data_IF_669240153708
#
_entry.id   IF_669240153708
#
_cell.length_a   1.000
_cell.length_b   1.000
_cell.length_c   1.000
_cell.angle_alpha   90.00
_cell.angle_beta   90.00
_cell.angle_gamma   90.00
#
_symmetry.space_group_name_H-M   'P 1'
#
loop_
_entity.id
_entity.type
_entity.pdbx_description
1 polymer ?
#
# COMPACT_ATOMS: atom_id res chain seq x y z
N UNK A 1 18.98 42.53 7.18
CA UNK A 1 18.94 41.11 6.23
C UNK A 1 18.58 41.45 4.65
N UNK A 2 19.42 41.39 3.94
CA UNK A 2 18.80 42.10 2.38
C UNK A 2 17.78 40.58 1.96
N UNK A 3 16.49 41.00 1.81
CA UNK A 3 15.41 39.46 1.69
C UNK A 3 15.58 40.16 -0.09
N UNK A 4 16.00 38.64 -0.63
CA UNK A 4 16.14 38.68 -2.15
C UNK A 4 14.30 37.91 -2.77
N UNK A 5 14.26 38.55 -3.68
CA UNK A 5 12.88 37.71 -3.10
C UNK A 5 12.84 35.87 -4.32
N UNK A 6 12.13 35.41 -4.02
CA UNK A 6 11.98 33.89 -4.79
C UNK A 6 12.08 33.93 -5.77
N UNK A 7 13.80 33.78 -6.59
CA UNK A 7 13.53 33.72 -7.97
C UNK A 7 12.38 32.91 -8.86
N UNK A 8 11.75 31.77 -8.18
CA UNK A 8 10.85 31.06 -8.68
C UNK A 8 9.56 31.47 -8.76
N UNK A 9 9.48 32.84 -7.81
CA UNK A 9 8.06 34.00 -8.29
C UNK A 9 7.98 34.56 -9.43
N UNK A 10 9.07 34.28 -10.18
CA UNK A 10 9.42 35.29 -11.75
C UNK A 10 8.52 34.25 -12.45
N UNK A 11 8.16 35.17 -13.64
CA UNK A 11 7.23 34.04 -14.28
C UNK A 11 8.01 33.47 -15.72
N UNK A 12 9.45 33.51 -15.72
CA UNK A 12 10.45 33.30 -16.21
C UNK A 12 10.27 32.04 -16.02
N UNK A 13 10.31 31.14 -15.00
CA UNK A 13 10.65 29.94 -14.99
C UNK A 13 9.50 28.80 -15.82
N UNK A 14 8.76 29.28 -15.25
CA UNK A 14 7.29 28.82 -15.88
C UNK A 14 7.75 28.59 -17.09
N UNK A 15 8.05 30.38 -17.97
CA UNK A 15 7.77 30.45 -19.69
C UNK A 15 8.99 29.38 -20.14
N UNK A 16 10.33 29.14 -19.62
CA UNK A 16 10.75 28.62 -19.76
C UNK A 16 10.75 26.72 -19.78
N UNK A 17 10.31 26.02 -19.13
CA UNK A 17 9.72 24.97 -18.88
C UNK A 17 8.88 25.07 -20.18
N UNK A 18 7.73 25.46 -20.24
CA UNK A 18 6.99 25.53 -21.17
C UNK A 18 6.95 25.51 -22.39
N UNK A 19 8.59 26.25 -22.90
CA UNK A 19 9.52 26.27 -23.97
C UNK A 19 10.04 25.02 -24.26
N UNK A 20 10.72 24.55 -23.66
CA UNK A 20 11.31 23.24 -23.25
C UNK A 20 10.45 22.50 -23.33
N UNK A 21 8.67 21.74 -22.92
CA UNK A 21 8.48 21.41 -23.42
C UNK A 21 7.69 21.29 -24.64
N UNK A 22 7.88 22.19 -25.12
CA UNK A 22 6.86 22.61 -26.43
C UNK A 22 8.37 22.26 -27.73
N UNK A 23 9.43 22.46 -27.19
CA UNK A 23 10.14 22.19 -28.08
C UNK A 23 10.89 20.68 -28.15
N UNK A 24 11.07 20.05 -26.82
CA UNK A 24 11.73 18.24 -26.21
C UNK A 24 10.47 17.56 -26.50
N UNK A 25 9.53 18.49 -26.56
CA UNK A 25 8.06 17.50 -26.75
C UNK A 25 7.94 16.62 -25.47
N UNK A 26 6.74 16.27 -24.88
CA UNK A 26 6.56 15.54 -23.53
C UNK A 26 6.93 14.04 -24.21
N UNK A 27 8.21 12.80 -23.13
CA UNK A 27 8.38 11.96 -23.58
C UNK A 27 6.99 10.96 -23.38
N UNK A 28 6.71 10.34 -24.09
CA UNK A 28 5.54 9.77 -23.47
C UNK A 28 5.37 8.46 -22.19
N UNK A 29 4.47 9.41 -21.39
CA UNK A 29 4.55 8.99 -20.22
C UNK A 29 4.39 7.14 -20.41
N UNK A 30 4.98 6.29 -20.18
CA UNK A 30 4.32 4.40 -20.32
C UNK A 30 3.33 4.49 -18.37
N UNK A 31 2.03 4.86 -19.29
CA UNK A 31 0.93 4.84 -17.86
C UNK A 31 0.78 3.58 -17.49
N UNK A 32 1.20 2.94 -15.69
CA UNK A 32 1.14 1.83 -15.70
C UNK A 32 -0.74 1.71 -15.41
N UNK A 33 -1.34 0.79 -15.63
CA UNK A 33 -2.37 0.39 -15.18
C UNK A 33 -1.87 0.01 -13.50
N UNK A 34 -3.45 1.00 -13.21
CA UNK A 34 -4.11 0.64 -11.67
C UNK A 34 -4.50 -0.41 -11.50
N UNK A 35 -4.54 -0.92 -9.71
CA UNK A 35 -5.31 -1.51 -9.69
C UNK A 35 -6.91 -1.57 -9.54
N UNK A 36 -7.55 -2.14 -9.80
CA UNK A 36 -9.33 -1.70 -10.16
C UNK A 36 -9.60 -2.98 -8.53
N UNK A 37 -11.06 -2.73 -8.28
CA UNK A 37 -12.00 -3.65 -7.57
C UNK A 37 -11.94 -4.69 -8.05
N UNK A 38 -11.93 -5.18 -9.32
CA UNK A 38 -12.22 -6.42 -10.14
C UNK A 38 -10.95 -7.20 -9.91
N UNK A 39 -9.95 -6.25 -9.59
CA UNK A 39 -8.29 -7.11 -9.65
C UNK A 39 -8.11 -7.68 -7.83
N UNK A 40 -8.99 -7.04 -7.33
CA UNK A 40 -8.75 -6.88 -6.05
C UNK A 40 -9.69 -8.15 -5.74
N UNK A 41 -10.90 -8.38 -6.63
CA UNK A 41 -11.95 -9.77 -6.22
C UNK A 41 -11.19 -10.72 -6.29
N UNK A 42 -10.91 -11.13 -7.56
CA UNK A 42 -9.73 -12.14 -7.86
C UNK A 42 -8.93 -12.22 -7.07
N UNK A 43 -7.94 -11.08 -6.91
CA UNK A 43 -6.56 -11.52 -5.65
C UNK A 43 -7.06 -12.20 -4.68
N UNK A 44 -8.12 -12.21 -4.47
CA UNK A 44 -8.87 -12.36 -2.97
C UNK A 44 -9.49 -13.82 -3.22
N UNK A 45 -10.53 -13.88 -4.17
CA UNK A 45 -10.34 -15.35 -4.49
C UNK A 45 -8.98 -16.37 -4.63
N UNK A 46 -8.12 -16.01 -5.15
CA UNK A 46 -7.03 -16.83 -5.40
C UNK A 46 -5.90 -17.22 -4.21
N UNK A 47 -5.92 -16.02 -3.30
CA UNK A 47 -4.87 -15.61 -2.49
C UNK A 47 -5.88 -16.08 -0.42
N UNK A 48 -7.06 -15.18 -0.74
CA UNK A 48 -7.71 -14.92 0.60
C UNK A 48 -8.72 -16.56 1.28
N UNK A 49 -8.75 -17.11 0.18
CA UNK A 49 -9.31 -18.68 0.88
C UNK A 49 -9.28 -19.05 2.32
N UNK A 50 -10.02 -19.49 2.87
CA UNK A 50 -9.66 -19.87 4.07
C UNK A 50 -8.98 -21.16 4.27
N UNK A 51 -8.31 -21.98 3.18
CA UNK A 51 -6.56 -22.83 3.65
C UNK A 51 -5.73 -22.13 3.06
N UNK A 52 -5.56 -20.33 2.86
CA UNK A 52 -4.51 -19.88 1.97
C UNK A 52 -3.67 -19.81 2.67
N UNK A 53 -1.72 -19.90 2.62
CA UNK A 53 -1.10 -19.29 3.34
C UNK A 53 -0.91 -18.30 3.50
N UNK A 54 -0.32 -17.99 5.08
CA UNK A 54 -0.08 -16.36 5.67
C UNK A 54 0.63 -15.56 4.86
N UNK A 55 1.73 -16.11 3.72
CA UNK A 55 2.26 -15.73 2.20
C UNK A 55 1.36 -14.73 1.35
N UNK A 56 -0.15 -15.45 1.49
CA UNK A 56 -0.95 -15.39 0.45
C UNK A 56 -2.31 -14.24 1.18
N UNK A 57 -2.53 -14.84 2.54
CA UNK A 57 -2.97 -13.99 3.02
C UNK A 57 -2.59 -12.38 3.60
N UNK A 58 -1.38 -12.16 3.36
CA UNK A 58 -0.74 -11.42 4.22
C UNK A 58 -0.89 -10.41 2.49
N UNK A 59 -0.48 -11.35 1.25
CA UNK A 59 -0.23 -10.45 0.36
C UNK A 59 -2.14 -9.29 -0.32
N UNK A 60 -2.77 -10.15 0.10
CA UNK A 60 -4.07 -9.87 0.04
C UNK A 60 -4.82 -8.70 1.08
N UNK A 61 -4.13 -9.00 2.00
CA UNK A 61 -4.13 -7.86 3.32
C UNK A 61 -3.57 -6.40 3.11
N UNK A 62 -2.48 -6.76 2.47
CA UNK A 62 -1.55 -5.21 2.06
C UNK A 62 -2.28 -4.56 0.59
N UNK A 63 -3.02 -5.30 -0.29
CA UNK A 63 -3.71 -4.84 -1.10
C UNK A 63 -4.71 -4.27 -0.56
N UNK A 64 -5.57 -4.79 0.10
CA UNK A 64 -7.12 -4.16 0.51
C UNK A 64 -6.27 -2.72 1.39
N UNK A 65 -6.14 -3.21 2.48
CA UNK A 65 -5.61 -1.93 2.96
C UNK A 65 -5.15 -0.36 2.02
N UNK A 66 -3.86 -0.91 1.67
CA UNK A 66 -3.64 0.21 0.58
C UNK A 66 -4.22 0.47 0.03
N UNK A 67 -5.77 -0.38 -0.62
CA UNK A 67 -6.66 0.49 -1.59
C UNK A 67 -7.66 0.87 -0.72
N UNK A 68 -8.17 0.33 0.22
CA UNK A 68 -9.43 1.06 1.04
C UNK A 68 -8.67 2.50 1.67
N UNK A 69 -7.54 2.39 1.86
CA UNK A 69 -7.02 3.39 3.02
C UNK A 69 -6.27 4.81 1.88
N UNK A 70 -6.37 4.55 0.61
CA UNK A 70 -5.31 4.91 -0.01
C UNK A 70 -4.19 5.08 0.33
N UNK A 71 -3.18 4.64 0.98
CA UNK A 71 -2.32 4.25 1.51
C UNK A 71 -1.10 4.16 0.55
N UNK A 72 -0.11 5.08 0.91
CA UNK A 72 1.25 5.08 0.24
C UNK A 72 2.18 3.69 0.53
N UNK A 73 2.68 2.94 -0.22
CA UNK A 73 3.84 1.95 0.20
C UNK A 73 4.63 2.08 1.44
N UNK A 74 5.24 3.31 1.55
CA UNK A 74 6.02 3.77 2.82
C UNK A 74 4.90 3.82 4.19
N UNK A 75 3.87 4.74 3.82
CA UNK A 75 2.50 4.13 5.12
C UNK A 75 2.27 2.93 5.17
N UNK A 76 2.12 2.29 4.16
CA UNK A 76 1.50 0.60 4.40
C UNK A 76 2.38 -0.01 5.14
N UNK A 77 3.81 -0.16 5.08
CA UNK A 77 4.63 -0.76 5.06
C UNK A 77 5.59 -0.74 7.04
N UNK A 78 5.10 0.74 7.52
CA UNK A 78 5.60 1.24 8.38
C UNK A 78 3.74 0.74 9.45
N UNK A 79 2.85 0.37 9.33
CA UNK A 79 2.09 0.27 9.90
C UNK A 79 2.56 -0.56 11.01
N UNK A 80 2.22 -0.59 12.28
CA UNK A 80 2.40 -1.62 13.79
C UNK A 80 0.50 -2.28 14.07
N UNK A 81 1.12 -3.24 14.86
CA UNK A 81 -0.35 -3.50 15.44
C UNK A 81 -0.86 -2.80 16.40
N UNK A 82 -0.17 -2.12 17.11
CA UNK A 82 -0.54 -0.97 18.13
C UNK A 82 -1.17 0.72 16.78
N UNK A 83 -0.70 0.49 15.64
CA UNK A 83 -1.66 1.47 15.10
C UNK A 83 -3.17 0.98 14.96
N UNK A 84 -3.46 -0.38 14.43
CA UNK A 84 -4.86 -0.84 14.42
C UNK A 84 -5.78 -0.57 15.35
N UNK A 85 -7.13 -0.13 15.29
CA UNK A 85 -7.94 -0.02 16.52
C UNK A 85 -9.16 -0.72 15.87
N UNK A 86 -9.65 -1.73 15.82
CA UNK A 86 -10.95 -2.32 15.60
C UNK A 86 -12.63 -2.04 16.02
N UNK A 87 -13.09 -1.15 15.47
CA UNK A 87 -14.78 -1.29 15.94
C UNK A 87 -15.62 -2.55 15.43
N UNK A 88 -16.70 -2.01 15.86
CA UNK A 88 -18.05 -2.78 15.21
C UNK A 88 -17.65 -2.86 13.58
N UNK A 89 -18.22 -1.75 13.06
CA UNK A 89 -18.17 -1.49 11.44
C UNK A 89 -17.11 -1.06 10.96
N UNK A 90 -16.19 -1.05 11.38
CA UNK A 90 -14.74 -0.21 10.68
C UNK A 90 -13.52 -0.82 11.45
N UNK A 91 -12.61 -0.64 11.23
CA UNK A 91 -11.42 -0.29 11.75
C UNK A 91 -10.50 0.93 11.20
N UNK A 92 -10.19 1.30 12.33
CA UNK A 92 -8.73 2.96 12.43
C UNK A 92 -7.37 2.37 12.64
N UNK A 93 -6.83 3.58 11.53
CA UNK A 93 -5.53 3.00 10.96
C UNK A 93 -4.69 4.46 11.55
N UNK A 94 -3.86 4.60 12.27
CA UNK A 94 -2.75 5.60 12.98
C UNK A 94 -1.90 5.55 11.94
N UNK A 95 -1.82 6.59 10.99
CA UNK A 95 -0.17 6.71 9.98
C UNK A 95 0.27 7.78 10.69
N UNK A 96 1.62 7.64 11.40
CA UNK A 96 2.24 8.05 11.98
C UNK A 96 3.21 9.02 11.57
N UNK A 97 3.52 8.89 9.88
CA UNK A 97 4.40 9.63 9.19
C UNK A 97 3.72 9.46 7.62
N UNK A 98 3.02 10.88 7.23
CA UNK A 98 2.89 10.85 5.65
C UNK A 98 3.76 12.29 4.94
N UNK A 99 4.09 11.96 4.16
CA UNK A 99 4.37 12.60 2.60
C UNK A 99 4.31 14.36 2.97
N UNK A 100 3.08 14.52 2.76
CA UNK A 100 1.69 15.61 3.17
C UNK A 100 2.07 16.08 4.77
N UNK A 101 2.23 15.72 5.88
CA UNK A 101 2.35 15.92 7.07
C UNK A 101 3.71 16.54 7.70
N UNK A 102 3.61 17.82 6.94
CA UNK A 102 4.87 18.77 7.74
C UNK A 102 5.31 18.54 9.38
N UNK A 103 4.00 18.45 9.87
CA UNK A 103 4.17 18.77 11.42
C UNK A 103 4.57 17.80 11.76
N UNK A 104 4.25 16.21 11.37
CA UNK A 104 4.02 15.26 12.30
C UNK A 104 3.07 14.80 13.11
N UNK A 105 1.94 15.25 13.20
CA UNK A 105 0.92 15.02 13.48
C UNK A 105 0.15 13.78 13.53
N UNK A 106 0.65 13.16 12.30
CA UNK A 106 -0.04 12.06 12.01
C UNK A 106 -1.17 11.88 11.78
N UNK A 107 -2.16 10.90 11.59
CA UNK A 107 -3.19 10.67 10.77
C UNK A 107 -3.87 9.92 11.02
N UNK A 108 -5.65 9.88 11.09
CA UNK A 108 -6.19 8.54 11.43
C UNK A 108 -7.10 8.32 9.71
N UNK A 109 -7.18 7.28 9.58
CA UNK A 109 -7.34 6.48 8.49
C UNK A 109 -8.98 5.62 9.01
N UNK A 110 -10.13 5.97 8.67
CA UNK A 110 -11.27 5.06 8.67
C UNK A 110 -11.68 3.83 7.78
N UNK A 111 -11.53 2.77 7.88
CA UNK A 111 -12.26 1.87 7.02
C UNK A 111 -13.17 1.27 7.41
N UNK A 112 -14.13 1.05 6.53
CA UNK A 112 -15.15 0.49 6.73
C UNK A 112 -15.47 -0.77 6.68
N UNK A 113 -16.03 -1.77 7.25
CA UNK A 113 -16.49 -3.40 7.36
C UNK A 113 -17.35 -3.60 6.28
N UNK A 114 -17.00 -4.49 5.15
CA UNK A 114 -17.87 -4.23 4.31
C UNK A 114 -18.49 -5.96 4.63
N UNK A 115 -19.20 -6.83 3.59
CA UNK A 115 -19.81 -8.23 4.09
C UNK A 115 -19.22 -9.05 2.48
N UNK A 116 -18.26 -7.84 1.63
CA UNK A 116 -17.85 -8.56 0.56
C UNK A 116 -16.54 -9.16 0.94
N UNK A 117 -16.47 -10.09 -0.04
CA UNK A 117 -15.35 -11.23 -0.07
C UNK A 117 -13.66 -10.46 0.16
N UNK A 118 -13.84 -9.12 -0.48
CA UNK A 118 -12.57 -8.21 -0.53
C UNK A 118 -13.03 -7.07 0.67
N UNK A 119 -13.68 -7.63 2.01
CA UNK A 119 -13.80 -6.69 3.32
C UNK A 119 -12.50 -6.51 3.96
N UNK A 120 -11.70 -5.43 3.77
CA UNK A 120 -10.05 -5.11 4.42
C UNK A 120 -10.23 -5.68 6.35
N UNK A 121 -11.45 -4.86 6.90
CA UNK A 121 -11.39 -4.91 8.30
C UNK A 121 -11.36 -7.14 8.44
N UNK A 122 -12.57 -7.59 8.07
CA UNK A 122 -12.10 -9.33 8.07
C UNK A 122 -10.81 -9.99 7.38
N UNK A 123 -10.44 -9.44 6.51
CA UNK A 123 -9.06 -10.19 6.26
C UNK A 123 -7.79 -9.34 7.12
N UNK A 124 -7.64 -8.49 7.38
CA UNK A 124 -6.98 -7.69 8.83
C UNK A 124 -6.79 -8.73 9.38
N UNK A 125 -7.90 -8.95 10.39
CA UNK A 125 -8.30 -9.64 11.36
C UNK A 125 -7.91 -11.47 11.39
N UNK A 126 -8.58 -12.19 10.05
CA UNK A 126 -7.73 -13.26 9.78
C UNK A 126 -5.89 -12.98 9.97
N UNK A 127 -5.47 -12.19 8.88
CA UNK A 127 -4.22 -12.13 8.77
C UNK A 127 -3.42 -12.20 10.61
N UNK A 128 -4.07 -11.13 11.38
CA UNK A 128 -3.39 -11.48 12.21
C UNK A 128 -3.52 -12.61 13.40
N UNK A 129 -4.95 -13.51 13.29
CA UNK A 129 -4.65 -14.67 14.04
C UNK A 129 -4.20 -15.42 13.63
N UNK A 130 -3.48 -15.50 12.00
CA UNK A 130 -2.77 -16.79 11.57
C UNK A 130 -1.64 -16.56 11.37
N UNK A 131 -1.10 -14.91 11.96
CA UNK A 131 0.71 -14.50 12.04
C UNK A 131 0.82 -14.62 13.17
N UNK A 132 -0.33 -15.18 14.23
CA UNK A 132 -0.11 -15.17 15.91
C UNK A 132 0.70 -13.43 16.35
N UNK A 133 0.14 -12.62 15.71
CA UNK A 133 0.54 -10.87 15.96
C UNK A 133 -0.72 -10.65 17.66
N UNK A 134 -0.10 -10.82 18.30
CA UNK A 134 -0.63 -10.24 20.10
C UNK A 134 -1.12 -9.00 19.87
N UNK A 135 -2.40 -9.17 20.37
CA UNK A 135 -2.87 -7.46 20.33
C UNK A 135 -2.00 -6.19 20.98
N UNK A 136 -1.27 -6.28 22.05
CA UNK A 136 -0.58 -5.74 22.47
C UNK A 136 0.59 -5.51 21.90
N UNK A 137 1.29 -5.98 20.79
CA UNK A 137 2.31 -6.25 19.93
C UNK A 137 2.51 -4.75 19.35
N UNK A 138 3.77 -4.24 20.00
CA UNK A 138 4.18 -2.77 18.72
C UNK A 138 4.77 -3.40 17.52
N UNK A 139 4.64 -4.69 16.90
CA UNK A 139 5.76 -5.12 16.30
C UNK A 139 4.94 -4.34 14.49
N UNK A 140 5.77 -4.53 13.59
CA UNK A 140 5.02 -4.14 12.21
C UNK A 140 4.57 -4.87 11.63
N UNK A 141 3.22 -4.14 11.46
CA UNK A 141 2.07 -5.89 10.75
C UNK A 141 2.81 -6.53 9.48
N UNK A 142 3.36 -5.89 8.67
CA UNK A 142 3.76 -6.54 7.40
C UNK A 142 5.34 -7.27 7.61
N UNK A 143 6.15 -8.12 8.05
CA UNK A 143 6.98 -8.34 8.19
C UNK A 143 7.84 -9.48 7.00
N UNK A 144 9.13 -9.76 7.07
CA UNK A 144 9.18 -10.80 6.05
C UNK A 144 8.99 -12.05 6.90
N UNK A 145 8.15 -13.04 5.92
CA UNK A 145 7.97 -14.58 6.04
C UNK A 145 8.86 -15.52 5.68
N UNK A 146 9.29 -16.14 6.65
CA UNK A 146 10.00 -17.90 6.60
C UNK A 146 9.15 -19.10 6.55
N UNK A 147 9.55 -19.97 5.64
CA UNK A 147 9.25 -21.31 5.70
C UNK A 147 10.17 -22.21 7.02
N UNK A 148 9.36 -22.46 7.69
CA UNK A 148 10.33 -23.50 9.03
C UNK A 148 9.68 -24.81 8.68
N UNK A 149 11.02 -25.69 8.20
CA UNK A 149 10.91 -26.55 7.67
C UNK A 149 10.63 -27.71 9.33
N UNK A 150 10.92 -27.45 10.19
CA UNK A 150 10.69 -28.21 11.71
C UNK A 150 8.90 -28.44 12.13
N UNK A 151 7.96 -27.28 11.57
CA UNK A 151 6.97 -27.01 11.69
C UNK A 151 6.14 -27.32 10.63
N UNK A 152 6.30 -27.28 9.48
CA UNK A 152 6.23 -27.28 8.02
C UNK A 152 5.00 -26.03 7.93
N UNK A 153 5.39 -24.98 8.85
CA UNK A 153 4.77 -23.56 8.71
C UNK A 153 5.35 -22.66 8.05
N UNK A 154 4.24 -21.48 7.82
CA UNK A 154 5.25 -20.08 7.43
C UNK A 154 4.84 -19.51 8.41
N UNK A 155 5.69 -18.56 9.22
CA UNK A 155 6.09 -17.67 9.91
C UNK A 155 6.84 -16.24 9.86
N UNK A 156 6.53 -15.74 10.71
CA UNK A 156 7.22 -13.73 10.54
C UNK A 156 8.21 -14.05 11.12
N UNK A 157 9.08 -13.48 10.00
CA UNK A 157 10.41 -13.34 11.09
C UNK A 157 11.49 -12.15 11.13
N UNK A 158 11.64 -12.02 12.10
CA UNK A 158 12.41 -10.48 12.73
C UNK A 158 11.18 -9.31 12.92
N UNK A 159 12.14 -8.24 13.45
CA UNK A 159 11.06 -7.04 13.84
C UNK A 159 11.11 -6.28 12.84
N UNK A 160 11.91 -6.31 11.79
CA UNK A 160 11.85 -5.63 10.61
C UNK A 160 10.54 -5.28 9.70
N UNK A 161 9.99 -3.95 9.37
CA UNK A 161 9.07 -3.95 8.16
C UNK A 161 9.93 -4.52 6.79
N UNK A 162 8.49 -4.76 5.88
CA UNK A 162 9.12 -5.84 4.41
C UNK A 162 9.69 -4.30 3.27
N UNK A 163 10.51 -4.84 2.81
CA UNK A 163 11.23 -4.07 2.05
C UNK A 163 10.57 -3.87 0.89
N UNK A 164 10.68 -2.83 0.51
CA UNK A 164 9.76 -2.27 -1.12
C UNK A 164 10.10 -3.17 -2.38
N UNK A 165 11.69 -3.53 -2.29
CA UNK A 165 11.62 -4.37 -3.65
C UNK A 165 10.78 -5.95 -3.57
N UNK A 166 11.19 -6.29 -2.14
CA UNK A 166 10.24 -7.61 -1.22
C UNK A 166 8.83 -7.65 -2.19
N UNK A 167 8.11 -6.76 -1.26
CA UNK A 167 6.76 -6.47 -1.39
C UNK A 167 6.15 -6.27 -2.77
N UNK A 168 7.00 -5.53 -3.56
CA UNK A 168 6.62 -5.21 -4.78
C UNK A 168 7.15 -6.55 -5.86
N UNK A 169 8.07 -7.21 -5.95
CA UNK A 169 7.66 -8.49 -6.27
C UNK A 169 6.59 -9.33 -5.84
N UNK A 170 6.18 -9.72 -4.46
CA UNK A 170 5.22 -10.03 -4.43
C UNK A 170 3.89 -9.59 -4.75
N UNK A 171 3.91 -9.06 -5.16
CA UNK A 171 2.07 -8.30 -5.52
C UNK A 171 2.70 -8.01 -6.70
N UNK A 172 3.71 -8.34 -7.88
CA UNK A 172 3.62 -8.48 -9.07
C UNK A 172 3.89 -10.16 -9.24
N UNK A 173 4.07 -10.77 -8.85
CA UNK A 173 4.18 -12.36 -9.19
C UNK A 173 2.38 -12.26 -8.72
N UNK A 174 1.64 -12.19 -8.01
CA UNK A 174 -0.06 -12.22 -7.22
C UNK A 174 -0.23 -11.41 -8.78
N UNK A 175 -0.40 -10.39 -9.49
CA UNK A 175 -1.07 -9.70 -10.52
C UNK A 175 -0.72 -10.95 -11.37
N UNK A 176 0.83 -11.60 -11.66
CA UNK A 176 1.12 -12.24 -12.80
C UNK A 176 0.20 -13.58 -13.13
N UNK A 177 -0.31 -14.21 -11.63
CA UNK A 177 -0.96 -15.21 -11.58
C UNK A 177 -2.49 -14.85 -12.19
N UNK A 178 -2.54 -13.36 -12.40
CA UNK A 178 -4.01 -13.45 -12.53
C UNK A 178 -3.99 -12.93 -14.14
N UNK A 179 -3.05 -13.55 -14.81
CA UNK A 179 -2.39 -12.76 -15.96
C UNK A 179 -2.46 -11.62 -16.59
N UNK A 180 -2.09 -10.42 -15.48
CA UNK A 180 -1.94 -9.30 -15.98
C UNK A 180 -0.41 -9.40 -16.91
N UNK A 181 -0.19 -8.08 -16.94
CA UNK A 181 1.00 -8.08 -17.74
C UNK A 181 1.78 -7.33 -16.84
N UNK A 182 2.55 -7.51 -15.77
CA UNK A 182 3.82 -7.02 -14.56
C UNK A 182 4.40 -5.78 -15.33
N UNK A 183 4.78 -5.96 -16.65
CA UNK A 183 5.47 -4.41 -17.07
C UNK A 183 4.50 -3.07 -17.30
N UNK A 184 3.24 -3.49 -17.49
CA UNK A 184 2.38 -2.81 -17.29
C UNK A 184 1.42 -2.44 -16.13
N UNK A 185 1.38 -2.98 -15.20
CA UNK A 185 1.40 -2.98 -13.78
C UNK A 185 1.78 -1.97 -12.74
N UNK A 186 1.24 -0.71 -12.17
CA UNK A 186 1.46 0.30 -11.48
C UNK A 186 2.02 0.09 -9.78
N UNK A 187 2.63 -1.54 -9.51
CA UNK A 187 2.43 -1.52 -8.15
C UNK A 187 1.58 -0.83 -7.18
N UNK A 188 1.94 -0.66 -6.08
CA UNK A 188 1.19 0.15 -4.88
C UNK A 188 0.93 1.32 -5.51
N UNK A 189 0.76 1.69 -6.38
CA UNK A 189 -0.11 3.19 -6.98
C UNK A 189 -1.50 2.78 -6.96
N UNK A 190 -2.41 3.18 -5.64
CA UNK A 190 -3.90 2.77 -6.00
C UNK A 190 -4.37 3.97 -6.98
N UNK A 191 -5.78 3.58 -7.59
CA UNK A 191 -6.49 4.25 -8.77
C UNK A 191 -6.91 5.77 -8.01
N UNK A 192 -6.93 5.87 -6.67
CA UNK A 192 -7.49 7.21 -6.60
C UNK A 192 -6.55 8.25 -6.60
N UNK A 193 -5.38 8.42 -6.80
CA UNK A 193 -4.11 9.33 -7.21
C UNK A 193 -4.74 9.68 -8.84
N UNK A 194 -5.34 9.49 -9.54
CA UNK A 194 -4.88 9.46 -11.12
C UNK A 194 -6.32 10.69 -10.90
N UNK A 195 -7.40 11.06 -10.20
CA UNK A 195 -8.63 12.03 -10.28
C UNK A 195 -8.49 12.88 -9.67
N UNK A 196 -7.14 13.34 -8.57
CA UNK A 196 -7.09 14.32 -8.22
C UNK A 196 -5.62 15.58 -8.77
N UNK A 197 -5.54 15.84 -9.78
CA UNK A 197 -5.30 17.07 -10.88
C UNK A 197 -6.25 16.85 -11.81
N UNK A 198 -7.56 17.67 -11.86
CA UNK A 198 -8.36 18.39 -12.23
C UNK A 198 -8.68 19.80 -11.53
#
# INVERSE_FOLDING_TARGET
MAGFSDPCLSELPAFIKEGCHRTIGRKAFNKKNPITPDILKHLCILYGSDSCSLSDLRTCCMCLISFAGFLRFSELVHLRRSDICFHENYMSLFIQKSKTDRYREGSSVLIACTDEITCPVRMTRRYLDLANICEQSDQYLFRPIVYCKRSNTYALRGETCLPYTRAREILLNALGSLGLDKSKSSGWRCYCRCKSRY
#
